data_IF_728306260259
#
_entry.id   IF_728306260259
#
_cell.length_a   1.000
_cell.length_b   1.000
_cell.length_c   1.000
_cell.angle_alpha   90.00
_cell.angle_beta   90.00
_cell.angle_gamma   90.00
#
_symmetry.space_group_name_H-M   'P 1'
#
loop_
_entity.id
_entity.type
_entity.pdbx_description
1 polymer ?
#
# COMPACT_ATOMS: atom_id res chain seq x y z
N UNK A 1 83.28 25.58 -3.29
CA UNK A 1 83.36 24.11 -2.73
C UNK A 1 82.59 23.79 -1.30
N UNK A 2 81.76 22.66 -1.31
CA UNK A 2 81.21 21.91 0.04
C UNK A 2 80.24 22.60 0.34
N UNK A 3 78.67 22.26 0.24
CA UNK A 3 77.32 21.71 0.50
C UNK A 3 77.57 21.24 2.21
N UNK A 4 77.02 21.94 3.02
CA UNK A 4 75.85 21.36 3.97
C UNK A 4 74.92 21.13 3.98
N UNK A 5 73.72 20.03 3.89
CA UNK A 5 73.20 19.44 3.79
C UNK A 5 71.59 19.80 4.67
N UNK A 6 70.44 19.66 4.57
CA UNK A 6 69.51 20.48 5.36
C UNK A 6 69.02 19.18 6.36
N UNK A 7 69.00 19.51 7.51
CA UNK A 7 68.36 18.69 8.84
C UNK A 7 67.04 18.23 8.33
N UNK A 8 67.26 17.03 8.47
CA UNK A 8 65.83 15.91 8.40
C UNK A 8 65.01 16.55 9.50
N UNK A 9 63.58 16.65 8.70
CA UNK A 9 62.47 16.83 8.98
C UNK A 9 62.03 15.23 9.27
N UNK A 10 61.44 15.84 11.53
CA UNK A 10 60.84 14.59 11.76
C UNK A 10 59.64 14.30 10.97
N UNK A 11 59.36 13.10 10.27
CA UNK A 11 57.73 12.81 9.95
C UNK A 11 57.73 12.00 11.51
N UNK A 12 56.66 13.16 11.93
CA UNK A 12 55.19 12.32 12.78
C UNK A 12 54.50 11.43 11.91
N UNK A 13 54.37 10.23 12.19
CA UNK A 13 53.73 8.97 11.69
C UNK A 13 51.82 9.47 12.59
N UNK A 14 51.22 10.47 11.99
CA UNK A 14 49.96 10.65 11.97
C UNK A 14 49.43 9.33 11.18
N UNK A 15 49.40 7.76 12.51
CA UNK A 15 48.26 7.16 12.14
C UNK A 15 46.98 7.70 11.24
N UNK A 16 47.13 7.39 9.80
CA UNK A 16 45.83 7.86 9.09
C UNK A 16 44.91 6.57 9.82
N UNK A 17 44.23 7.05 10.29
CA UNK A 17 42.70 6.23 10.63
C UNK A 17 42.10 5.13 9.71
N UNK A 18 42.70 4.33 9.59
CA UNK A 18 41.93 3.63 8.58
C UNK A 18 40.12 3.44 8.49
N UNK A 19 39.58 4.38 8.13
CA UNK A 19 37.93 4.54 7.61
C UNK A 19 37.96 3.19 7.39
N UNK A 20 37.08 2.46 8.01
CA UNK A 20 36.71 1.48 8.04
C UNK A 20 35.57 1.70 7.18
N UNK A 21 35.02 2.43 5.96
CA UNK A 21 34.50 2.56 4.61
C UNK A 21 33.60 1.18 3.78
N UNK A 22 33.42 0.30 4.95
CA UNK A 22 32.99 -1.22 4.40
C UNK A 22 31.44 -0.62 3.26
N UNK A 23 32.01 -0.89 1.92
CA UNK A 23 30.80 -0.24 1.17
C UNK A 23 29.43 -1.42 1.57
N UNK A 24 28.39 -0.44 1.66
CA UNK A 24 27.41 -1.16 1.75
C UNK A 24 26.80 -2.32 1.03
N UNK A 25 26.39 -3.65 1.63
CA UNK A 25 26.07 -4.65 0.83
C UNK A 25 24.67 -4.47 -0.06
N UNK A 26 24.45 -5.44 -0.94
CA UNK A 26 23.02 -5.34 -1.73
C UNK A 26 22.29 -5.35 -0.46
N UNK A 27 21.99 -6.11 0.07
CA UNK A 27 21.56 -6.41 0.90
C UNK A 27 20.86 -5.74 1.73
N UNK A 28 22.22 -5.21 2.54
CA UNK A 28 22.08 -3.70 3.59
C UNK A 28 21.32 -2.78 2.83
N UNK A 29 21.43 -2.08 1.29
CA UNK A 29 20.87 -1.08 0.89
C UNK A 29 19.54 -1.58 0.82
N UNK A 30 19.27 -2.76 0.59
CA UNK A 30 17.46 -3.29 0.12
C UNK A 30 17.03 -2.87 1.36
N UNK A 31 17.30 -3.22 2.85
CA UNK A 31 16.95 -3.23 4.02
C UNK A 31 16.50 -1.10 4.15
N UNK A 32 17.55 -0.72 4.31
CA UNK A 32 17.51 0.82 4.20
C UNK A 32 16.59 1.80 3.49
N UNK A 33 16.36 0.92 2.22
CA UNK A 33 15.87 1.87 1.01
C UNK A 33 14.17 1.22 1.48
N UNK A 34 14.25 0.04 1.83
CA UNK A 34 12.88 -0.51 2.88
C UNK A 34 12.33 0.56 3.97
N UNK A 35 13.17 0.68 5.00
CA UNK A 35 13.22 1.88 6.07
C UNK A 35 12.97 2.98 5.88
N UNK A 36 13.72 3.60 4.57
CA UNK A 36 13.87 4.80 4.69
C UNK A 36 12.39 5.14 3.55
N UNK A 37 11.82 4.13 2.60
CA UNK A 37 10.49 4.03 2.24
C UNK A 37 9.33 4.55 3.63
N UNK A 38 9.45 3.35 4.24
CA UNK A 38 8.19 3.70 5.36
C UNK A 38 8.62 4.68 6.08
N UNK A 39 9.73 5.37 6.51
CA UNK A 39 10.08 6.26 7.29
C UNK A 39 9.02 8.02 6.36
N UNK A 40 8.81 7.57 5.34
CA UNK A 40 7.92 8.78 4.97
C UNK A 40 6.66 9.07 5.45
N UNK A 41 6.26 8.01 6.20
CA UNK A 41 5.08 7.77 6.71
C UNK A 41 5.22 7.54 8.15
N UNK A 42 6.45 8.09 8.76
CA UNK A 42 6.76 8.09 10.29
C UNK A 42 6.72 6.57 11.00
N UNK A 43 6.44 5.67 10.07
CA UNK A 43 6.12 4.31 10.52
C UNK A 43 7.37 3.36 10.77
N UNK A 44 7.62 2.56 12.04
CA UNK A 44 8.30 1.64 12.22
C UNK A 44 8.09 0.45 11.78
N UNK A 45 9.13 -0.66 11.56
CA UNK A 45 8.31 -1.82 10.95
C UNK A 45 9.12 -2.85 11.64
N UNK A 46 8.19 -3.68 11.48
CA UNK A 46 8.99 -5.42 12.25
C UNK A 46 9.71 -6.06 11.79
N UNK A 47 9.92 -6.79 12.22
CA UNK A 47 11.41 -7.90 11.42
C UNK A 47 10.56 -8.48 10.07
N UNK A 48 9.30 -8.94 10.22
CA UNK A 48 8.32 -9.97 9.20
C UNK A 48 7.99 -8.83 8.13
N UNK A 49 7.71 -7.49 8.28
CA UNK A 49 7.07 -6.35 7.36
C UNK A 49 8.25 -6.10 7.06
N UNK A 50 9.66 -6.09 7.00
CA UNK A 50 10.79 -5.47 6.62
C UNK A 50 10.99 -6.22 5.28
N UNK A 51 11.10 -8.14 5.97
CA UNK A 51 10.94 -9.02 5.54
C UNK A 51 10.18 -8.87 3.97
N UNK A 52 9.08 -9.12 4.35
CA UNK A 52 7.94 -9.10 3.49
C UNK A 52 7.96 -8.45 2.62
N UNK A 53 7.81 -7.01 2.75
CA UNK A 53 8.29 -5.91 1.75
C UNK A 53 9.43 -5.77 1.27
N UNK A 54 10.53 -5.58 1.26
CA UNK A 54 11.74 -5.86 1.05
C UNK A 54 11.70 -4.92 -0.24
N UNK A 55 12.56 -3.77 -0.30
CA UNK A 55 12.13 -2.89 -1.69
C UNK A 55 13.52 -3.37 -2.47
N UNK A 56 13.64 -4.56 -3.39
CA UNK A 56 15.29 -5.35 -3.91
C UNK A 56 14.64 -5.48 -6.01
N UNK A 57 15.50 -5.33 -6.09
CA UNK A 57 15.52 -5.99 -7.37
C UNK A 57 15.79 -7.59 -7.55
N UNK A 58 16.40 -8.12 -6.44
CA UNK A 58 16.57 -9.31 -6.72
C UNK A 58 16.19 -9.73 -5.29
N UNK A 59 15.52 -11.34 -5.28
CA UNK A 59 15.33 -12.06 -4.02
C UNK A 59 16.55 -12.37 -3.30
N UNK A 60 16.00 -11.94 -1.38
CA UNK A 60 17.10 -12.20 -0.93
C UNK A 60 16.80 -13.43 -0.03
N UNK A 61 18.30 -14.47 0.41
CA UNK A 61 17.88 -15.33 1.08
C UNK A 61 17.59 -14.94 2.81
N UNK A 62 16.70 -15.54 3.91
CA UNK A 62 16.05 -15.09 4.70
C UNK A 62 17.62 -14.95 6.03
N UNK A 63 18.49 -16.08 5.52
CA UNK A 63 19.68 -15.61 6.61
C UNK A 63 20.54 -14.78 6.21
N UNK A 64 20.71 -14.25 4.91
CA UNK A 64 21.57 -12.91 4.26
C UNK A 64 20.77 -11.56 4.78
N UNK A 65 19.53 -11.67 5.00
CA UNK A 65 19.08 -10.73 5.02
C UNK A 65 18.99 -10.90 6.87
N UNK A 66 18.95 -11.53 7.66
CA UNK A 66 19.29 -11.43 8.69
C UNK A 66 20.73 -11.38 9.42
N UNK A 67 21.35 -11.79 8.73
CA UNK A 67 22.49 -11.28 9.19
C UNK A 67 22.95 -9.59 8.75
N UNK A 68 22.64 -9.40 7.29
CA UNK A 68 22.76 -7.99 7.17
C UNK A 68 22.05 -6.95 8.42
N UNK A 69 20.72 -7.48 8.70
CA UNK A 69 19.81 -6.65 9.14
C UNK A 69 20.37 -6.52 11.00
N UNK A 70 21.31 -7.66 11.19
CA UNK A 70 21.87 -6.97 12.46
C UNK A 70 23.04 -6.37 12.86
N UNK A 71 24.10 -6.57 11.68
CA UNK A 71 25.17 -5.47 11.45
C UNK A 71 24.73 -3.93 10.97
N UNK A 72 23.69 -3.69 10.46
CA UNK A 72 23.30 -2.56 10.23
C UNK A 72 22.76 -2.15 11.91
N UNK A 73 22.21 -2.82 12.20
CA UNK A 73 21.61 -2.49 13.99
C UNK A 73 22.88 -2.69 14.80
N UNK A 74 24.20 -3.17 15.14
CA UNK A 74 25.29 -3.33 15.20
C UNK A 74 25.75 -1.90 14.83
N UNK A 75 26.31 -1.58 13.86
CA UNK A 75 26.84 -0.32 13.13
C UNK A 75 25.68 1.12 13.75
N UNK A 76 24.76 1.18 14.56
CA UNK A 76 23.97 1.88 13.88
C UNK A 76 23.10 2.60 13.16
N UNK A 77 23.29 2.12 12.12
CA UNK A 77 22.84 2.54 10.69
C UNK A 77 21.29 2.30 11.23
N UNK A 78 20.75 1.50 11.52
CA UNK A 78 19.50 0.99 12.03
C UNK A 78 19.45 1.21 13.40
N UNK A 79 18.33 1.71 13.55
CA UNK A 79 17.66 1.87 15.52
C UNK A 79 17.10 0.71 15.71
N UNK A 80 17.00 -0.04 16.60
CA UNK A 80 15.97 -1.62 17.59
C UNK A 80 15.79 -1.35 18.41
N UNK A 81 14.08 -0.82 18.87
CA UNK A 81 13.20 -0.70 20.19
C UNK A 81 12.17 -2.04 20.45
N UNK A 82 12.48 -2.39 21.37
CA UNK A 82 11.28 -3.43 21.29
C UNK A 82 10.72 -4.26 20.32
N UNK A 83 11.70 -4.86 19.12
CA UNK A 83 11.24 -5.43 18.22
C UNK A 83 11.19 -3.98 17.14
N UNK A 84 11.14 -3.04 17.09
CA UNK A 84 10.56 -2.25 15.72
C UNK A 84 12.12 -1.93 15.38
N UNK A 85 12.28 -1.06 14.08
CA UNK A 85 13.47 -0.72 13.60
C UNK A 85 12.81 0.03 12.69
N UNK A 86 13.63 1.14 12.98
CA UNK A 86 13.90 2.40 11.82
C UNK A 86 15.18 3.04 11.88
N UNK A 87 14.61 3.81 10.63
CA UNK A 87 16.17 4.77 10.55
C UNK A 87 16.52 6.34 11.76
N UNK A 88 15.41 6.69 11.97
CA UNK A 88 15.31 7.54 13.11
C UNK A 88 14.63 7.22 14.26
N UNK A 89 14.48 8.52 15.13
CA UNK A 89 13.96 8.06 16.42
C UNK A 89 12.69 8.23 15.81
N UNK A 90 11.80 7.57 16.62
CA UNK A 90 10.39 7.14 16.50
C UNK A 90 9.43 7.60 17.56
N UNK A 91 8.31 8.03 17.72
CA UNK A 91 7.62 8.50 19.44
C UNK A 91 6.78 7.17 18.86
N UNK A 92 7.29 6.14 19.39
CA UNK A 92 6.53 4.91 20.08
C UNK A 92 4.98 4.54 20.58
N UNK A 93 4.53 6.07 21.34
CA UNK A 93 3.08 6.04 22.08
C UNK A 93 2.51 6.77 20.48
N UNK A 94 2.42 7.56 19.66
CA UNK A 94 2.37 7.84 18.55
C UNK A 94 2.28 6.75 17.42
N UNK A 95 3.09 5.66 17.20
CA UNK A 95 2.64 4.52 16.53
C UNK A 95 1.38 3.68 17.12
N UNK A 96 1.60 3.11 18.60
CA UNK A 96 0.59 2.57 19.21
C UNK A 96 -1.02 3.38 18.87
N UNK A 97 -0.75 4.24 19.01
CA UNK A 97 -2.03 5.23 19.22
C UNK A 97 -2.85 5.16 17.67
N UNK A 98 -1.97 5.32 16.44
CA UNK A 98 -2.52 5.18 15.41
C UNK A 98 -2.90 3.63 14.95
N UNK A 99 -2.13 2.87 15.23
CA UNK A 99 -2.45 0.83 15.38
C UNK A 99 -3.40 0.66 16.14
N UNK A 100 -3.70 1.42 16.87
CA UNK A 100 -5.04 1.14 18.06
C UNK A 100 -6.26 1.90 17.33
N UNK A 101 -6.14 3.16 16.78
CA UNK A 101 -7.01 3.59 15.88
C UNK A 101 -7.27 2.75 14.86
N UNK A 102 -6.44 2.62 13.96
CA UNK A 102 -6.61 1.49 12.51
C UNK A 102 -7.85 0.33 12.92
N UNK A 103 -7.00 -0.57 13.81
CA UNK A 103 -7.90 -1.65 14.61
C UNK A 103 -9.80 -0.93 14.56
N UNK A 104 -9.78 -0.01 15.18
CA UNK A 104 -10.92 0.17 15.41
C UNK A 104 -11.57 0.80 14.02
N UNK A 105 -11.17 1.38 13.45
CA UNK A 105 -11.56 1.63 12.23
C UNK A 105 -11.91 0.67 10.88
N UNK A 106 -11.14 -0.42 10.89
CA UNK A 106 -11.30 -2.14 10.43
C UNK A 106 -12.70 -2.73 11.03
N UNK A 107 -13.17 -2.86 12.30
CA UNK A 107 -13.96 -2.93 13.29
C UNK A 107 -15.13 -2.29 12.51
N UNK A 108 -15.10 -1.15 12.59
CA UNK A 108 -16.05 -0.20 11.67
C UNK A 108 -16.77 -0.81 10.35
N UNK A 109 -15.58 -0.71 9.42
CA UNK A 109 -15.33 -1.12 8.28
C UNK A 109 -16.66 -2.87 8.31
N UNK A 110 -15.90 -3.53 9.06
CA UNK A 110 -16.27 -4.83 8.95
C UNK A 110 -17.91 -4.85 9.88
N UNK A 111 -18.13 -4.01 10.11
CA UNK A 111 -19.65 -3.71 10.61
C UNK A 111 -20.78 -3.18 9.65
N UNK A 112 -19.74 -2.55 8.30
CA UNK A 112 -20.90 -2.56 7.40
C UNK A 112 -20.88 -3.88 6.20
N UNK A 113 -19.72 -4.52 5.94
CA UNK A 113 -19.47 -5.55 5.51
C UNK A 113 -20.69 -6.65 6.04
N UNK A 114 -21.44 -6.79 6.73
CA UNK A 114 -22.67 -7.38 7.37
C UNK A 114 -23.92 -7.13 5.96
N UNK A 115 -24.25 -5.36 5.59
CA UNK A 115 -25.00 -5.22 5.15
C UNK A 115 -24.66 -5.17 3.11
N UNK A 116 -23.06 -5.44 3.50
CA UNK A 116 -22.87 -4.96 1.69
C UNK A 116 -22.48 -6.73 1.34
N UNK A 117 -22.31 -7.26 1.94
CA UNK A 117 -21.67 -8.72 1.45
C UNK A 117 -22.91 -9.57 1.05
N UNK A 118 -23.79 -9.47 1.38
CA UNK A 118 -25.52 -9.87 0.02
C UNK A 118 -25.81 -9.07 -0.53
N UNK A 119 -24.85 -8.39 -1.26
CA UNK A 119 -25.08 -8.10 -2.89
C UNK A 119 -24.84 -9.02 -3.51
N UNK A 120 -25.04 -9.27 -4.43
CA UNK A 120 -24.93 -10.76 -5.27
C UNK A 120 -23.94 -10.33 -6.45
N UNK A 121 -23.40 -9.22 -6.48
CA UNK A 121 -22.63 -8.52 -7.36
C UNK A 121 -21.09 -8.40 -6.96
N UNK A 122 -21.17 -7.95 -6.01
CA UNK A 122 -19.85 -7.51 -4.74
C UNK A 122 -19.25 -9.08 -4.81
N UNK A 123 -18.10 -9.03 -5.05
CA UNK A 123 -17.20 -10.35 -5.26
C UNK A 123 -15.84 -9.87 -4.54
N UNK A 124 -15.26 -8.83 -3.85
CA UNK A 124 -14.54 -8.70 -2.22
C UNK A 124 -14.85 -6.98 -1.92
N UNK A 125 -14.35 -6.98 -1.42
CA UNK A 125 -13.79 -5.79 -0.33
C UNK A 125 -13.01 -5.54 0.69
N UNK A 126 -11.90 -4.53 0.52
CA UNK A 126 -10.93 -4.48 0.99
C UNK A 126 -10.55 -3.28 1.48
N UNK A 127 -10.07 -2.95 2.92
CA UNK A 127 -9.31 -2.02 3.24
C UNK A 127 -7.95 -1.08 2.62
N UNK A 128 -7.88 0.03 2.23
CA UNK A 128 -6.58 0.40 1.81
C UNK A 128 -5.64 1.36 2.45
N UNK A 129 -4.69 2.09 2.09
CA UNK A 129 -4.57 3.50 2.65
C UNK A 129 -3.81 3.25 4.09
N UNK A 130 -3.94 3.92 4.53
CA UNK A 130 -3.23 4.04 6.24
C UNK A 130 -4.31 3.13 7.13
N UNK A 131 -4.93 2.84 7.33
CA UNK A 131 -6.02 2.30 7.50
C UNK A 131 -5.38 0.50 7.80
N UNK A 132 -5.49 0.38 6.29
CA UNK A 132 -4.84 -1.24 6.10
C UNK A 132 -3.02 -1.72 6.23
N UNK A 133 -2.52 -0.09 6.00
CA UNK A 133 -1.18 0.16 6.97
C UNK A 133 -1.36 0.26 8.58
N UNK A 134 -2.17 -0.11 9.20
CA UNK A 134 -1.83 0.09 10.62
C UNK A 134 -1.39 1.31 10.87
N UNK A 135 -1.53 2.46 10.58
CA UNK A 135 -0.91 3.88 10.47
C UNK A 135 -1.82 4.47 10.56
N UNK A 136 -3.16 4.37 11.27
CA UNK A 136 -4.28 5.96 10.53
C UNK A 136 -4.54 6.57 12.22
N UNK A 137 -4.78 8.01 11.92
CA UNK A 137 -4.46 8.72 13.08
C UNK A 137 -5.62 9.27 13.20
N UNK A 138 -6.19 9.96 13.40
CA UNK A 138 -7.66 10.38 14.35
C UNK A 138 -8.05 11.09 12.72
N UNK A 139 -7.84 11.61 12.12
CA UNK A 139 -8.60 12.05 11.06
C UNK A 139 -8.32 11.50 9.86
N UNK A 140 -8.02 10.14 9.78
CA UNK A 140 -8.08 9.14 8.66
C UNK A 140 -9.43 8.91 8.36
N UNK A 141 -9.88 8.30 7.47
CA UNK A 141 -10.96 7.92 6.50
C UNK A 141 -10.56 6.50 6.00
N UNK A 142 -11.59 5.74 6.05
CA UNK A 142 -11.38 4.49 5.79
C UNK A 142 -11.85 4.36 4.39
N UNK A 143 -10.96 3.90 3.15
CA UNK A 143 -10.77 3.99 1.94
C UNK A 143 -10.86 2.47 1.76
N UNK A 144 -12.35 2.00 0.73
CA UNK A 144 -12.00 0.55 0.14
C UNK A 144 -11.57 0.82 -0.97
N UNK A 145 -11.46 -0.51 -1.29
CA UNK A 145 -10.95 -0.96 -2.66
C UNK A 145 -12.43 -2.39 -2.82
N UNK A 146 -13.52 -1.89 -3.49
CA UNK A 146 -14.35 -2.96 -4.14
C UNK A 146 -14.29 -3.66 -5.01
N UNK A 147 -14.76 -4.72 -5.64
CA UNK A 147 -14.34 -5.84 -6.62
C UNK A 147 -15.97 -5.89 -7.11
N UNK A 148 -16.46 -6.27 -8.07
CA UNK A 148 -17.82 -6.47 -8.67
C UNK A 148 -17.82 -7.45 -9.29
N UNK A 149 -18.64 -7.98 -9.84
CA UNK A 149 -19.19 -8.82 -11.28
C UNK A 149 -19.07 -7.57 -12.55
N UNK A 150 -18.26 -8.31 -13.71
CA UNK A 150 -18.51 -7.39 -15.09
C UNK A 150 -20.05 -7.02 -14.86
N UNK A 151 -20.50 -5.27 -15.66
CA UNK A 151 -21.47 -4.86 -16.23
C UNK A 151 -22.07 -4.61 -14.63
N UNK A 152 -21.62 -4.11 -13.44
CA UNK A 152 -22.22 -4.19 -12.16
C UNK A 152 -22.01 -3.27 -11.52
N UNK A 153 -20.54 -2.32 -12.06
CA UNK A 153 -19.86 -1.83 -10.96
C UNK A 153 -20.96 -0.45 -10.87
N UNK A 154 -21.62 0.16 -11.53
CA UNK A 154 -22.10 1.34 -11.06
C UNK A 154 -23.73 1.06 -10.12
N UNK A 155 -24.12 0.80 -9.95
CA UNK A 155 -25.11 -0.61 -9.41
C UNK A 155 -24.70 -0.61 -8.23
N UNK A 156 -23.21 -1.22 -8.03
CA UNK A 156 -22.63 -1.59 -6.75
C UNK A 156 -22.88 -0.71 -6.02
N UNK A 157 -21.88 0.44 -7.05
CA UNK A 157 -22.01 1.61 -6.50
C UNK A 157 -22.91 2.85 -5.89
N UNK A 158 -24.08 2.37 -6.78
CA UNK A 158 -24.81 2.46 -6.20
C UNK A 158 -25.54 2.54 -4.38
N UNK A 159 -25.53 0.90 -4.73
CA UNK A 159 -26.21 0.53 -3.28
C UNK A 159 -25.51 0.76 -2.22
N UNK A 160 -23.81 0.48 -2.40
CA UNK A 160 -22.71 0.84 -1.53
C UNK A 160 -22.77 2.53 -0.93
N UNK A 161 -23.15 3.31 -1.87
CA UNK A 161 -23.21 4.60 -1.17
C UNK A 161 -24.46 4.55 -0.21
N UNK A 162 -25.41 4.04 -0.90
CA UNK A 162 -26.99 4.18 -0.30
C UNK A 162 -26.95 3.77 1.06
N UNK A 163 -26.01 2.70 1.42
CA UNK A 163 -25.88 2.07 2.11
C UNK A 163 -24.90 2.50 3.39
N UNK A 164 -24.03 3.22 2.64
CA UNK A 164 -23.10 4.18 3.49
C UNK A 164 -24.27 5.17 4.18
N UNK A 165 -24.66 5.80 3.76
CA UNK A 165 -25.36 7.02 3.72
C UNK A 165 -26.43 6.75 4.36
N UNK A 166 -27.06 5.75 4.91
CA UNK A 166 -28.37 5.54 5.52
C UNK A 166 -27.67 4.74 6.91
N UNK A 167 -26.15 4.25 6.55
CA UNK A 167 -25.17 3.98 8.09
C UNK A 167 -25.03 5.52 8.86
N UNK A 168 -24.70 6.54 7.96
CA UNK A 168 -24.03 7.99 8.62
C UNK A 168 -23.11 7.46 8.83
N UNK A 169 -21.87 7.03 7.59
CA UNK A 169 -20.55 6.60 7.88
C UNK A 169 -20.15 6.99 6.28
N UNK A 170 -21.11 7.20 5.59
CA UNK A 170 -20.60 7.52 4.07
C UNK A 170 -19.76 9.14 4.24
N UNK A 171 -18.44 8.78 3.53
CA UNK A 171 -17.70 9.92 3.41
C UNK A 171 -17.68 11.28 2.86
N UNK A 172 -17.62 12.48 3.55
CA UNK A 172 -17.57 14.01 2.95
C UNK A 172 -16.44 14.64 3.30
N UNK A 173 -16.31 15.49 2.33
CA UNK A 173 -14.78 16.23 2.07
C UNK A 173 -14.81 17.05 3.39
N UNK A 174 -15.69 17.22 4.33
CA UNK A 174 -16.08 18.44 5.60
C UNK A 174 -15.61 17.70 6.93
N UNK A 175 -16.11 16.52 6.66
CA UNK A 175 -16.04 15.49 8.07
C UNK A 175 -15.17 14.22 7.37
N UNK A 176 -13.87 14.39 7.03
CA UNK A 176 -13.81 12.75 6.69
C UNK A 176 -13.16 11.61 7.20
N UNK A 177 -13.14 12.38 8.67
CA UNK A 177 -12.53 11.60 10.04
C UNK A 177 -13.53 10.79 10.42
N UNK A 178 -13.06 8.96 10.66
CA UNK A 178 -13.85 7.40 10.74
C UNK A 178 -14.76 7.68 9.71
N UNK A 179 -15.03 8.36 8.46
CA UNK A 179 -15.93 7.91 7.36
C UNK A 179 -15.50 6.79 6.74
N UNK A 180 -16.15 6.44 5.40
CA UNK A 180 -16.00 5.22 4.63
C UNK A 180 -16.00 5.72 3.61
N UNK A 181 -14.59 5.88 2.63
CA UNK A 181 -15.02 6.26 1.35
C UNK A 181 -14.96 4.77 0.34
N UNK A 182 -15.70 5.05 -0.52
CA UNK A 182 -15.80 3.38 -1.70
C UNK A 182 -14.80 4.28 -2.91
N UNK A 183 -13.74 4.28 -2.28
CA UNK A 183 -12.42 4.72 -2.95
C UNK A 183 -12.07 4.31 -4.43
N UNK A 184 -12.22 2.77 -4.23
CA UNK A 184 -12.00 2.51 -6.04
C UNK A 184 -12.71 1.25 -5.54
N UNK A 185 -13.59 1.40 -7.07
CA UNK A 185 -14.20 -0.15 -7.55
C UNK A 185 -13.88 -0.24 -8.83
N UNK A 186 -13.86 -1.97 -8.96
CA UNK A 186 -13.39 -1.90 -10.20
C UNK A 186 -14.46 -3.61 -10.42
N UNK A 187 -13.90 -3.97 -11.79
CA UNK A 187 -15.13 -5.44 -12.06
C UNK A 187 -14.14 -6.68 -12.18
N UNK A 188 -14.31 -7.69 -12.01
CA UNK A 188 -13.70 -9.16 -11.93
C UNK A 188 -12.86 -9.32 -13.23
N UNK A 189 -13.47 -8.66 -14.44
CA UNK A 189 -12.71 -8.61 -15.76
C UNK A 189 -11.76 -7.58 -16.04
N UNK A 190 -11.28 -7.01 -14.79
CA UNK A 190 -10.16 -5.91 -14.64
C UNK A 190 -10.12 -5.76 -13.59
N UNK A 191 -9.04 -6.85 -13.13
CA UNK A 191 -8.19 -6.76 -11.30
C UNK A 191 -6.68 -6.34 -11.72
N UNK A 192 -6.41 -6.52 -13.07
CA UNK A 192 -5.15 -5.78 -13.56
C UNK A 192 -5.18 -4.49 -12.88
N UNK A 193 -4.02 -3.92 -12.38
CA UNK A 193 -3.54 -1.98 -12.36
C UNK A 193 -2.71 -1.72 -13.73
N UNK A 194 -3.17 -0.92 -13.93
CA UNK A 194 -2.28 0.05 -15.45
C UNK A 194 -1.13 -0.07 -15.16
N UNK A 195 -0.42 -0.44 -16.07
CA UNK A 195 0.80 -0.67 -16.53
C UNK A 195 1.69 0.51 -16.37
N UNK A 196 0.85 1.79 -16.69
CA UNK A 196 1.81 3.36 -16.71
C UNK A 196 1.56 3.87 -15.29
N UNK A 197 1.11 3.33 -14.65
CA UNK A 197 0.68 3.55 -13.25
C UNK A 197 1.62 2.55 -12.03
N UNK A 198 2.54 1.88 -12.97
CA UNK A 198 2.90 0.62 -11.47
C UNK A 198 4.33 1.25 -11.24
N UNK A 199 4.27 1.43 -10.02
CA UNK A 199 5.35 2.13 -9.36
C UNK A 199 5.49 1.14 -7.83
N UNK A 200 6.73 1.43 -6.51
CA UNK A 200 6.73 1.04 -5.81
C UNK A 200 5.64 1.70 -4.86
N UNK A 201 5.57 2.42 -4.67
CA UNK A 201 4.34 3.31 -3.97
C UNK A 201 2.87 2.28 -4.33
N UNK A 202 2.27 1.99 -5.72
CA UNK A 202 1.42 1.09 -5.78
C UNK A 202 1.40 -0.23 -5.44
N UNK A 203 2.91 -0.55 -5.96
CA UNK A 203 3.44 -1.86 -4.90
C UNK A 203 2.87 -2.20 -3.62
N UNK A 204 3.44 -1.57 -2.68
CA UNK A 204 2.80 -1.10 -1.00
C UNK A 204 1.82 -1.06 -0.55
N UNK A 205 0.80 -0.38 -1.71
CA UNK A 205 -0.93 -0.21 -1.13
C UNK A 205 -1.55 -1.63 -2.09
N UNK A 206 -1.20 -1.91 -2.84
CA UNK A 206 -1.47 -3.42 -2.87
C UNK A 206 -1.22 -4.58 -1.74
N UNK A 207 0.17 -4.49 -1.58
CA UNK A 207 0.42 -5.55 -0.89
C UNK A 207 -0.04 -5.54 0.81
N UNK A 208 -0.48 -4.21 1.15
CA UNK A 208 -0.99 -3.47 2.20
C UNK A 208 -2.14 -3.80 2.38
N UNK A 209 -2.99 -4.56 1.03
CA UNK A 209 -4.33 -4.62 1.17
C UNK A 209 -5.18 -5.46 2.51
N UNK A 210 -6.22 -4.79 2.66
CA UNK A 210 -6.99 -5.72 4.15
C UNK A 210 -8.14 -6.13 3.35
N UNK A 211 -8.04 -7.37 3.43
CA UNK A 211 -9.21 -8.20 2.93
C UNK A 211 -10.74 -8.14 3.93
N UNK A 212 -11.43 -7.28 3.74
CA UNK A 212 -13.10 -7.65 4.52
C UNK A 212 -13.63 -8.92 4.61
N UNK A 213 -13.97 -8.98 3.07
CA UNK A 213 -14.60 -10.26 2.51
C UNK A 213 -14.14 -10.35 1.34
N UNK A 214 -13.90 -11.57 0.87
CA UNK A 214 -13.94 -12.28 -0.60
C UNK A 214 -14.74 -13.19 -0.99
N UNK A 215 -15.48 -13.58 -2.01
CA UNK A 215 -15.99 -14.80 -2.59
C UNK A 215 -15.16 -15.30 -3.71
N UNK A 216 -14.93 -16.51 -4.18
CA UNK A 216 -14.72 -17.16 -5.61
C UNK A 216 -13.39 -16.75 -5.11
N UNK A 217 -12.44 -16.41 -4.03
CA UNK A 217 -10.83 -16.33 -3.80
C UNK A 217 -10.71 -15.05 -4.60
N UNK A 218 -11.52 -13.73 -5.32
CA UNK A 218 -11.53 -12.91 -5.96
C UNK A 218 -10.03 -12.23 -5.42
N UNK A 219 -9.93 -11.92 -3.99
CA UNK A 219 -8.60 -11.45 -3.24
C UNK A 219 -7.44 -11.67 -3.91
N UNK A 220 -7.44 -13.67 -4.27
CA UNK A 220 -5.53 -14.12 -4.51
C UNK A 220 -6.06 -14.05 -5.99
N UNK A 221 -6.87 -13.92 -6.95
CA UNK A 221 -7.25 -13.45 -8.09
C UNK A 221 -6.71 -11.90 -8.47
N UNK A 222 -7.09 -10.85 -7.86
CA UNK A 222 -6.70 -9.59 -7.60
C UNK A 222 -5.08 -9.61 -7.41
N UNK A 223 -4.40 -10.24 -6.33
CA UNK A 223 -2.96 -10.30 -5.77
C UNK A 223 -2.42 -11.24 -7.33
N UNK A 224 -2.87 -12.05 -8.02
CA UNK A 224 -2.21 -12.93 -8.91
C UNK A 224 -2.30 -11.63 -10.38
N UNK A 225 -3.32 -11.25 -10.69
CA UNK A 225 -3.32 -10.06 -11.49
C UNK A 225 -2.07 -8.72 -11.40
N UNK A 226 -2.29 -8.94 -10.41
CA UNK A 226 -0.88 -7.74 -9.36
C UNK A 226 0.41 -8.25 -9.28
N UNK A 227 0.82 -9.74 -10.30
CA UNK A 227 2.30 -10.12 -9.48
C UNK A 227 3.40 -9.33 -10.06
N UNK A 228 2.64 -8.36 -10.35
CA UNK A 228 4.32 -7.52 -10.96
C UNK A 228 4.57 -6.80 -9.41
N UNK A 229 3.90 -7.11 -8.57
CA UNK A 229 4.26 -6.14 -7.29
C UNK A 229 5.39 -7.13 -7.13
N UNK A 230 5.65 -8.35 -7.23
CA UNK A 230 6.98 -8.79 -6.38
C UNK A 230 8.45 -8.50 -7.14
N UNK A 231 8.21 -7.57 -8.26
CA UNK A 231 9.22 -7.15 -9.00
C UNK A 231 9.74 -6.13 -8.18
N UNK A 232 9.19 -5.10 -7.05
CA UNK A 232 9.44 -4.49 -6.20
C UNK A 232 9.74 -4.47 -4.74
N UNK A 233 9.01 -5.71 -4.71
CA UNK A 233 8.94 -6.67 -3.26
C UNK A 233 9.44 -7.77 -3.13
N UNK A 234 11.22 -8.26 -3.53
CA UNK A 234 10.99 -9.32 -4.03
C UNK A 234 10.50 -10.58 -2.66
N UNK A 235 10.33 -10.75 -1.72
CA UNK A 235 10.34 -11.49 -0.92
C UNK A 235 8.37 -11.66 -0.11
N UNK A 236 8.23 -10.77 -1.22
CA UNK A 236 6.30 -10.71 -1.02
C UNK A 236 6.17 -12.17 -1.39
N UNK A 237 5.46 -13.12 -0.84
CA UNK A 237 5.00 -14.06 -1.30
C UNK A 237 2.94 -14.11 -1.21
N UNK A 238 2.98 -14.36 -2.53
CA UNK A 238 1.79 -14.39 -3.61
C UNK A 238 1.34 -16.08 -3.39
N UNK A 239 0.35 -16.61 -2.72
CA UNK A 239 0.19 -17.78 -2.66
C UNK A 239 -0.25 -18.32 -4.13
N UNK A 240 0.53 -19.31 -4.35
CA UNK A 240 -0.31 -20.32 -5.51
C UNK A 240 -1.87 -20.33 -5.23
N UNK A 241 -2.50 -20.58 -5.80
CA UNK A 241 -3.86 -20.56 -5.81
C UNK A 241 -4.91 -21.41 -7.17
N UNK A 242 -5.14 -22.26 -7.56
CA UNK A 242 -6.10 -22.45 -8.65
C UNK A 242 -7.43 -21.44 -8.60
N UNK A 243 -7.06 -20.60 -9.55
CA UNK A 243 -7.95 -19.33 -9.64
C UNK A 243 -9.38 -20.01 -10.22
N UNK A 244 -10.34 -19.52 -9.85
CA UNK A 244 -12.08 -20.13 -9.80
C UNK A 244 -12.02 -19.41 -11.41
N UNK A 245 -12.87 -19.80 -12.30
CA UNK A 245 -13.43 -19.15 -13.21
C UNK A 245 -14.76 -18.11 -12.74
N UNK A 246 -14.56 -17.16 -13.08
CA UNK A 246 -15.59 -15.94 -12.60
C UNK A 246 -17.17 -16.13 -12.50
N UNK A 247 -17.50 -16.65 -11.78
CA UNK A 247 -19.03 -17.01 -11.37
C UNK A 247 -20.13 -16.05 -12.49
N UNK A 248 -20.73 -17.74 -13.57
CA UNK A 248 -21.34 -17.18 -15.03
C UNK A 248 -22.32 -16.10 -13.77
N UNK A 249 -22.36 -15.24 -15.48
CA UNK A 249 -23.83 -14.31 -14.83
C UNK A 249 -25.05 -15.07 -15.17
N UNK A 250 -25.28 -15.46 -13.90
CA UNK A 250 -26.80 -16.51 -14.27
C UNK A 250 -28.04 -15.52 -13.39
N UNK A 251 -28.56 -15.04 -13.93
CA UNK A 251 -30.35 -15.18 -14.11
C UNK A 251 -31.60 -14.13 -14.94
N UNK A 252 -30.67 -12.67 -14.30
CA UNK A 252 -30.85 -11.40 -14.46
C UNK A 252 -30.71 -10.61 -16.42
N UNK A 253 -30.03 -11.49 -16.65
CA UNK A 253 -29.10 -10.48 -17.66
C UNK A 253 -29.27 -9.97 -18.97
N UNK A 254 -30.55 -9.24 -18.86
CA UNK A 254 -30.68 -8.34 -20.27
C UNK A 254 -31.26 -6.82 -19.07
N UNK A 255 -32.46 -7.21 -18.28
CA UNK A 255 -33.26 -5.81 -17.67
C UNK A 255 -31.94 -5.37 -16.75
N UNK A 256 -31.08 -6.66 -16.05
CA UNK A 256 -30.03 -5.53 -14.83
C UNK A 256 -28.64 -4.85 -16.00
N UNK A 257 -28.66 -5.29 -17.26
CA UNK A 257 -27.74 -4.62 -17.94
C UNK A 257 -28.59 -3.06 -18.26
N UNK A 258 -29.87 -3.21 -19.00
CA UNK A 258 -30.08 -2.10 -18.91
C UNK A 258 -30.36 -1.02 -17.88
N UNK A 259 -30.58 -1.50 -16.45
CA UNK A 259 -30.66 -0.56 -15.40
C UNK A 259 -29.53 -0.06 -15.18
N UNK A 260 -27.85 -1.24 -15.26
CA UNK A 260 -26.57 -0.66 -15.10
C UNK A 260 -26.08 0.22 -16.08
N UNK A 261 -26.83 0.04 -16.90
CA UNK A 261 -26.53 1.26 -18.48
C UNK A 261 -27.12 2.53 -17.75
N UNK A 262 -28.29 2.66 -17.75
CA UNK A 262 -29.20 3.58 -17.33
C UNK A 262 -28.30 4.37 -15.90
N UNK A 263 -28.07 3.96 -15.13
CA UNK A 263 -27.55 3.65 -13.71
C UNK A 263 -26.08 4.28 -14.00
N UNK A 264 -25.69 3.90 -14.55
CA UNK A 264 -24.16 4.68 -15.06
C UNK A 264 -24.44 5.86 -16.11
N UNK A 265 -25.02 6.20 -16.79
CA UNK A 265 -25.17 7.20 -17.66
C UNK A 265 -25.94 8.55 -16.20
N UNK A 266 -26.54 7.85 -15.77
CA UNK A 266 -26.85 8.78 -14.53
C UNK A 266 -25.76 9.48 -13.69
N UNK A 267 -25.20 8.33 -13.54
CA UNK A 267 -24.06 8.95 -12.27
C UNK A 267 -22.96 9.48 -12.87
N UNK A 268 -22.56 9.39 -14.38
CA UNK A 268 -21.80 10.07 -15.05
C UNK A 268 -22.15 11.49 -15.12
N UNK A 269 -23.41 11.53 -15.73
CA UNK A 269 -23.53 12.89 -15.88
C UNK A 269 -23.50 13.66 -14.68
N UNK A 270 -23.70 12.99 -12.91
CA UNK A 270 -23.64 13.89 -11.89
C UNK A 270 -22.41 14.50 -11.69
N UNK A 271 -21.38 13.14 -12.07
CA UNK A 271 -20.02 13.40 -11.38
C UNK A 271 -19.18 14.50 -12.89
N UNK A 272 -19.53 14.20 -14.15
CA UNK A 272 -18.78 15.07 -15.10
C UNK A 272 -18.43 16.55 -14.34
N UNK A 273 -19.16 17.45 -14.05
CA UNK A 273 -18.69 18.82 -13.42
C UNK A 273 -18.11 18.15 -12.11
N UNK A 274 -17.70 17.72 -11.93
CA UNK A 274 -16.83 17.66 -10.69
C UNK A 274 -15.76 16.30 -10.63
N UNK A 275 -15.68 15.93 -11.77
CA UNK A 275 -13.95 15.42 -12.00
C UNK A 275 -12.65 16.14 -12.10
N UNK A 276 -12.03 16.30 -11.63
CA UNK A 276 -10.93 16.72 -10.89
C UNK A 276 -9.63 15.79 -11.81
N UNK A 277 -9.37 15.04 -10.85
CA UNK A 277 -8.16 13.76 -11.41
C UNK A 277 -8.67 12.19 -11.33
N UNK A 278 -9.88 12.03 -10.97
CA UNK A 278 -10.41 11.06 -10.65
C UNK A 278 -10.89 10.00 -11.99
N UNK A 279 -10.57 8.94 -12.03
CA UNK A 279 -10.55 7.61 -13.34
C UNK A 279 -11.75 7.11 -13.11
N UNK A 280 -12.74 7.31 -14.38
CA UNK A 280 -14.35 6.75 -13.92
C UNK A 280 -14.24 6.50 -15.57
N UNK A 281 -14.72 4.90 -15.68
CA UNK A 281 -14.79 4.17 -16.79
C UNK A 281 -16.00 3.11 -16.22
N UNK A 282 -16.06 1.97 -17.58
CA UNK A 282 -16.97 1.35 -17.64
C UNK A 282 -16.70 0.23 -16.51
N UNK A 283 -15.38 -0.18 -16.23
CA UNK A 283 -14.88 -1.18 -15.36
C UNK A 283 -14.00 -0.31 -14.36
N UNK A 284 -13.72 0.32 -13.96
CA UNK A 284 -12.98 0.91 -12.85
C UNK A 284 -13.77 2.85 -12.43
N UNK A 285 -13.72 2.95 -11.20
CA UNK A 285 -13.82 4.52 -10.75
C UNK A 285 -12.93 4.26 -9.67
N UNK A 286 -12.00 5.16 -9.65
CA UNK A 286 -10.96 5.62 -8.68
C UNK A 286 -10.88 6.53 -8.22
N UNK A 287 -11.34 7.16 -7.20
CA UNK A 287 -11.62 8.65 -6.59
C UNK A 287 -10.27 9.38 -5.97
N UNK A 288 -8.57 9.24 -7.06
CA UNK A 288 -7.49 9.45 -6.63
C UNK A 288 -7.49 11.02 -6.76
N UNK A 289 -8.19 11.73 -5.75
CA UNK A 289 -8.23 13.41 -5.72
C UNK A 289 -7.01 14.20 -5.40
N UNK A 290 -5.81 13.25 -5.13
CA UNK A 290 -4.77 13.97 -5.03
C UNK A 290 -3.27 13.09 -5.85
N UNK A 291 -2.40 13.63 -6.35
CA UNK A 291 -1.60 12.62 -7.26
C UNK A 291 -0.09 11.93 -5.60
N UNK A 292 -0.79 11.36 -4.80
CA UNK A 292 -0.40 10.80 -4.02
C UNK A 292 0.79 10.29 -4.46
N UNK A 293 0.80 9.14 -5.53
CA UNK A 293 1.80 8.70 -5.97
C UNK A 293 3.39 9.64 -6.41
N UNK A 294 2.96 10.48 -7.02
CA UNK A 294 4.26 11.41 -7.45
C UNK A 294 4.58 11.74 -6.33
N UNK A 295 3.92 12.41 -5.60
CA UNK A 295 4.19 13.11 -3.70
C UNK A 295 5.34 12.30 -3.39
N UNK A 296 4.85 10.70 -2.80
CA UNK A 296 5.32 9.89 -2.20
C UNK A 296 6.72 9.25 -2.78
N UNK A 297 6.95 9.20 -4.14
CA UNK A 297 8.15 9.07 -4.83
C UNK A 297 9.06 10.29 -4.84
N UNK A 298 8.50 11.25 -4.87
CA UNK A 298 9.39 12.33 -4.79
C UNK A 298 10.43 12.86 -3.64
N UNK A 299 9.49 12.04 -2.41
CA UNK A 299 10.11 12.00 -1.05
C UNK A 299 10.97 11.14 -0.84
N UNK A 300 10.62 9.48 -1.68
CA UNK A 300 12.01 8.78 -1.89
C UNK A 300 12.95 9.20 -2.07
N UNK A 301 13.00 9.66 -3.44
CA UNK A 301 13.92 9.93 -4.11
C UNK A 301 15.14 11.11 -3.59
N UNK A 302 14.49 11.51 -2.67
CA UNK A 302 15.23 13.01 -1.72
C UNK A 302 15.85 12.33 -0.58
N UNK A 303 15.42 11.68 -0.12
CA UNK A 303 16.05 10.72 1.23
C UNK A 303 17.46 10.31 0.76
#
# INVERSE_FOLDING_TARGET
MRKNPPKKFKKTKHKIAQDSGASVTPTQKAILDTLKYRQIFDCPMLYHQIWSYLISSKPVSEKDFKTSLNDLVEDKKVLCKDAWYSLNKVDYERVEKRKKHAEKLIVQANGVVKYLKHLPWLEMMAVTGSVAAFNADEQSDIDLLIVTKPQRLFLSRLFVVLILKLLGVYWYSQKPAGTICPNILLTSDNLAWDEKNRNIYVANEISLLYPLFSHHNCYFDFLKHNAWVTHYLTNLHIPDYKSQPPAKSDFLGKLTDLIELAVMKIQMLYMKNKKTTEIVSKNLVHFNTHDSASVILNKFEMR
#
